data_IF_464624323777
#
_entry.id   IF_464624323777
#
_cell.length_a   1.000
_cell.length_b   1.000
_cell.length_c   1.000
_cell.angle_alpha   90.00
_cell.angle_beta   90.00
_cell.angle_gamma   90.00
#
_symmetry.space_group_name_H-M   'P 1'
#
loop_
_entity.id
_entity.type
_entity.pdbx_description
1 polymer ?
#
# COMPACT_ATOMS: atom_id res chain seq x y z
N UNK A 1 -4.79 8.09 -16.35
CA UNK A 1 -3.48 7.77 -16.01
C UNK A 1 -2.60 8.79 -16.85
N UNK A 2 -0.98 8.78 -16.43
CA UNK A 2 -0.09 10.25 -16.97
C UNK A 2 1.13 9.22 -18.22
N UNK A 3 0.55 8.22 -18.49
CA UNK A 3 1.81 7.83 -18.69
C UNK A 3 1.67 6.39 -19.86
N UNK A 4 0.20 6.18 -20.65
CA UNK A 4 -0.34 5.53 -20.97
C UNK A 4 -0.49 5.83 -22.24
N UNK A 5 0.18 6.91 -22.90
CA UNK A 5 0.81 6.93 -24.61
C UNK A 5 2.15 6.08 -24.78
N UNK A 6 2.92 5.81 -23.70
CA UNK A 6 4.37 5.45 -23.75
C UNK A 6 4.14 3.94 -23.37
N UNK A 7 5.25 2.91 -23.82
CA UNK A 7 4.63 1.64 -23.47
C UNK A 7 5.30 1.17 -22.42
N UNK A 8 4.68 0.27 -22.18
CA UNK A 8 4.86 -0.04 -20.45
C UNK A 8 6.39 -0.67 -19.93
N UNK A 9 7.13 -1.33 -21.28
CA UNK A 9 8.56 -1.52 -21.09
C UNK A 9 9.54 -0.08 -20.86
N UNK A 10 9.09 0.81 -21.65
CA UNK A 10 9.59 2.20 -22.25
C UNK A 10 9.23 2.99 -20.35
N UNK A 11 8.30 2.96 -20.11
CA UNK A 11 8.02 3.63 -19.12
C UNK A 11 8.65 3.28 -17.77
N UNK A 12 8.72 1.80 -17.59
CA UNK A 12 9.57 1.68 -16.32
C UNK A 12 11.28 1.95 -16.44
N UNK A 13 11.76 1.50 -17.65
CA UNK A 13 12.83 2.45 -17.58
C UNK A 13 13.25 3.81 -17.69
N UNK A 14 11.96 4.38 -17.63
CA UNK A 14 12.30 6.15 -17.32
C UNK A 14 11.90 6.31 -16.03
N UNK A 15 11.37 5.51 -15.17
CA UNK A 15 10.88 5.24 -13.68
C UNK A 15 12.74 5.24 -13.06
N UNK A 16 13.06 3.80 -13.80
CA UNK A 16 14.51 3.37 -13.56
C UNK A 16 15.30 4.34 -13.16
N UNK A 17 15.38 5.46 -14.25
CA UNK A 17 16.69 6.26 -14.61
C UNK A 17 16.03 7.82 -13.83
N UNK A 18 14.83 8.38 -13.42
CA UNK A 18 14.19 8.95 -12.56
C UNK A 18 14.74 8.64 -10.62
N UNK A 19 14.88 7.36 -10.64
CA UNK A 19 15.60 7.10 -9.12
C UNK A 19 16.65 7.51 -9.38
N UNK A 20 17.34 7.14 -10.33
CA UNK A 20 18.95 6.98 -10.08
C UNK A 20 19.39 8.69 -10.05
N UNK A 21 18.49 9.11 -11.06
CA UNK A 21 19.10 10.89 -11.15
C UNK A 21 19.09 11.47 -9.55
N UNK A 22 17.40 10.90 -9.14
CA UNK A 22 17.39 11.49 -7.48
C UNK A 22 18.66 11.25 -6.56
N UNK A 23 18.87 10.02 -6.66
CA UNK A 23 20.02 9.38 -5.95
C UNK A 23 21.42 10.03 -6.11
N UNK A 24 21.97 10.27 -7.67
CA UNK A 24 22.78 10.96 -8.21
C UNK A 24 22.88 12.87 -7.51
N UNK A 25 21.77 13.10 -7.59
CA UNK A 25 21.53 14.47 -7.81
C UNK A 25 21.16 15.22 -6.37
N UNK A 26 19.99 14.26 -6.07
CA UNK A 26 19.96 14.66 -4.25
C UNK A 26 20.47 14.09 -3.29
N UNK A 27 20.73 12.59 -3.34
CA UNK A 27 21.69 11.96 -2.51
C UNK A 27 22.82 11.97 -2.23
N UNK A 28 23.70 12.44 -3.81
CA UNK A 28 24.88 12.45 -3.60
C UNK A 28 25.34 11.44 -3.38
N UNK A 29 24.92 10.15 -3.85
CA UNK A 29 25.21 8.76 -4.06
C UNK A 29 24.82 7.72 -5.18
N UNK A 30 25.29 6.92 -5.16
CA UNK A 30 25.35 5.89 -6.83
C UNK A 30 25.39 4.70 -5.96
N UNK A 31 24.43 3.76 -6.62
CA UNK A 31 24.26 2.21 -6.48
C UNK A 31 25.62 1.39 -6.84
N UNK A 32 25.84 0.58 -5.93
CA UNK A 32 27.10 -0.44 -6.74
C UNK A 32 26.82 -0.79 -8.03
N UNK A 33 25.14 -1.89 -7.61
CA UNK A 33 24.47 -2.12 -8.60
C UNK A 33 23.09 -1.86 -8.80
N UNK A 34 22.73 -1.53 -9.80
CA UNK A 34 21.07 -1.35 -10.42
C UNK A 34 20.39 -2.66 -10.93
N UNK A 35 19.62 -2.59 -9.92
CA UNK A 35 18.87 -3.99 -10.00
C UNK A 35 18.02 -3.97 -11.24
N UNK A 36 17.38 -4.96 -11.77
CA UNK A 36 16.23 -4.72 -12.73
C UNK A 36 15.27 -4.67 -12.05
N UNK A 37 13.66 -3.97 -12.97
CA UNK A 37 13.02 -3.07 -12.28
C UNK A 37 11.99 -4.67 -11.84
N UNK A 38 11.14 -4.54 -11.23
CA UNK A 38 10.35 -5.29 -10.95
C UNK A 38 8.69 -5.09 -11.41
N UNK A 39 8.53 -5.60 -12.29
CA UNK A 39 7.14 -5.38 -13.18
C UNK A 39 6.39 -6.93 -13.39
N UNK A 40 4.88 -6.56 -13.48
CA UNK A 40 4.18 -7.32 -13.80
C UNK A 40 3.16 -6.93 -14.77
N UNK A 41 2.08 -7.91 -14.64
CA UNK A 41 0.92 -7.07 -15.88
C UNK A 41 0.40 -5.35 -15.82
N UNK A 42 1.13 -4.68 -16.66
CA UNK A 42 0.31 -3.33 -16.06
C UNK A 42 -1.26 -3.40 -16.20
N UNK A 43 -2.12 -3.73 -16.46
CA UNK A 43 -3.80 -3.72 -16.67
C UNK A 43 -4.38 -4.33 -15.65
N UNK A 44 -5.42 -4.31 -14.96
CA UNK A 44 -6.01 -4.69 -14.11
C UNK A 44 -6.21 -4.72 -12.84
N UNK A 45 -4.32 -4.35 -12.38
CA UNK A 45 -3.73 -4.52 -11.59
C UNK A 45 -3.95 -4.06 -10.28
N UNK A 46 -5.00 -2.50 -10.56
CA UNK A 46 -5.15 -2.49 -9.10
C UNK A 46 -6.56 -2.77 -8.66
N UNK A 47 -6.54 -3.50 -7.37
CA UNK A 47 -7.62 -3.76 -6.32
C UNK A 47 -8.34 -3.20 -5.62
N UNK A 48 -7.39 -1.69 -5.39
CA UNK A 48 -8.48 -1.10 -4.73
C UNK A 48 -8.16 0.25 -4.67
N UNK A 49 -9.56 1.08 -4.87
CA UNK A 49 -10.15 2.33 -5.37
C UNK A 49 -10.60 3.45 -4.81
N UNK A 50 -10.97 4.39 -4.66
CA UNK A 50 -11.70 5.29 -3.81
C UNK A 50 -12.02 6.22 -5.02
N UNK A 51 -13.49 5.72 -5.75
CA UNK A 51 -14.42 6.06 -6.70
C UNK A 51 -14.82 7.26 -6.30
N UNK A 52 -14.82 8.58 -6.76
CA UNK A 52 -15.60 10.18 -6.39
C UNK A 52 -16.93 9.94 -7.07
N UNK A 53 -18.02 10.17 -6.41
CA UNK A 53 -19.72 10.06 -6.60
C UNK A 53 -19.74 11.44 -6.82
N UNK A 54 -20.46 11.87 -8.45
CA UNK A 54 -21.01 13.44 -8.50
C UNK A 54 -22.35 13.20 -9.05
N UNK A 55 -22.83 13.37 -8.73
CA UNK A 55 -24.65 13.87 -9.06
C UNK A 55 -24.32 15.47 -10.32
N UNK A 56 -24.40 15.12 -11.29
CA UNK A 56 -24.49 16.39 -12.72
C UNK A 56 -25.69 16.64 -13.15
N UNK A 57 -27.10 16.84 -12.79
CA UNK A 57 -27.89 16.57 -13.62
C UNK A 57 -27.95 16.93 -14.74
N UNK A 58 -27.19 17.86 -15.01
CA UNK A 58 -26.72 18.35 -16.88
C UNK A 58 -25.96 17.71 -17.13
N UNK A 59 -25.55 16.84 -17.01
CA UNK A 59 -24.89 15.68 -17.77
C UNK A 59 -25.45 14.07 -18.02
N UNK A 60 -26.52 14.21 -17.49
CA UNK A 60 -27.02 13.34 -18.10
C UNK A 60 -27.32 12.21 -16.68
N UNK A 61 -26.81 13.02 -15.33
CA UNK A 61 -27.03 11.81 -14.35
C UNK A 61 -25.72 12.17 -13.50
N UNK A 62 -25.50 10.36 -12.69
CA UNK A 62 -24.21 10.43 -12.01
C UNK A 62 -23.07 10.16 -12.66
N UNK A 63 -22.07 10.59 -11.61
CA UNK A 63 -20.35 9.88 -12.28
C UNK A 63 -19.90 9.54 -11.25
N UNK A 64 -19.32 8.48 -11.79
CA UNK A 64 -18.39 7.51 -10.59
C UNK A 64 -17.58 7.47 -11.27
N UNK A 65 -16.06 7.80 -10.67
CA UNK A 65 -14.65 7.34 -11.15
C UNK A 65 -13.90 8.19 -10.78
N UNK A 66 -12.24 8.28 -10.98
CA UNK A 66 -11.56 9.05 -10.41
C UNK A 66 -11.90 10.79 -10.77
N UNK A 67 -11.05 11.33 -10.17
CA UNK A 67 -11.09 12.97 -10.39
C UNK A 67 -10.01 13.24 -11.70
N UNK A 68 -10.08 14.48 -12.25
CA UNK A 68 -9.62 14.97 -13.26
C UNK A 68 -8.45 15.29 -13.04
N UNK A 69 -7.54 14.97 -13.60
CA UNK A 69 -5.93 15.65 -13.46
C UNK A 69 -6.29 17.44 -12.77
N UNK A 70 -5.42 17.45 -11.14
CA UNK A 70 -5.71 18.89 -10.91
C UNK A 70 -6.60 19.95 -10.31
N UNK A 71 -8.30 18.66 -10.89
CA UNK A 71 -9.40 18.96 -10.30
C UNK A 71 -10.18 18.73 -9.67
N UNK A 72 -11.78 19.26 -8.68
CA UNK A 72 -12.18 18.75 -8.04
C UNK A 72 -13.47 17.84 -8.80
N UNK A 73 -13.13 18.21 -10.06
CA UNK A 73 -14.39 17.31 -11.25
C UNK A 73 -14.12 15.46 -11.14
N UNK A 74 -15.18 14.83 -11.69
CA UNK A 74 -15.28 13.60 -11.83
C UNK A 74 -15.03 13.76 -13.44
N UNK A 75 -13.96 12.73 -13.91
CA UNK A 75 -13.61 12.58 -15.05
C UNK A 75 -15.02 11.42 -15.40
N UNK A 76 -15.62 12.01 -16.67
CA UNK A 76 -16.38 11.17 -17.55
C UNK A 76 -15.76 10.38 -18.11
N UNK A 77 -15.49 8.76 -17.59
CA UNK A 77 -14.94 7.45 -18.31
C UNK A 77 -15.75 6.85 -17.88
N UNK A 78 -16.06 5.42 -18.93
CA UNK A 78 -16.89 4.18 -18.67
C UNK A 78 -16.41 2.74 -18.37
N UNK A 79 -14.73 3.29 -18.71
CA UNK A 79 -13.90 2.32 -18.11
C UNK A 79 -13.09 2.39 -17.84
N UNK A 80 -12.24 1.86 -17.17
CA UNK A 80 -10.72 2.02 -16.12
C UNK A 80 -9.79 0.80 -16.10
N UNK A 81 -9.19 0.72 -17.34
CA UNK A 81 -8.33 -0.52 -17.64
C UNK A 81 -6.91 -0.92 -16.14
N UNK A 82 -6.66 0.31 -15.71
CA UNK A 82 -6.22 0.05 -14.26
C UNK A 82 -6.80 -0.67 -13.60
N UNK A 83 -8.17 -0.56 -13.38
CA UNK A 83 -8.95 -1.18 -11.59
C UNK A 83 -9.05 -2.59 -12.12
N UNK A 84 -9.39 -3.27 -11.13
CA UNK A 84 -9.09 -4.67 -11.27
C UNK A 84 -10.74 -5.03 -12.06
N UNK A 85 -10.46 -5.88 -13.27
CA UNK A 85 -11.63 -6.48 -13.92
C UNK A 85 -13.28 -6.46 -13.51
N UNK A 86 -13.35 -7.50 -11.91
CA UNK A 86 -14.25 -7.52 -11.40
C UNK A 86 -15.11 -5.87 -11.35
N UNK A 87 -13.92 -4.88 -10.26
CA UNK A 87 -14.72 -3.84 -10.22
C UNK A 87 -14.87 -2.88 -11.40
N UNK A 88 -13.82 -2.85 -12.49
CA UNK A 88 -13.89 -1.99 -13.12
C UNK A 88 -15.56 -2.30 -14.10
N UNK A 89 -15.59 -3.75 -14.35
CA UNK A 89 -16.90 -3.85 -15.27
C UNK A 89 -18.34 -3.22 -14.14
N UNK A 90 -18.36 -3.34 -12.86
CA UNK A 90 -19.19 -2.40 -11.85
C UNK A 90 -19.17 -0.93 -12.46
N UNK A 91 -18.12 0.22 -13.31
CA UNK A 91 -18.81 1.43 -13.02
C UNK A 91 -19.58 1.81 -13.65
N UNK A 92 -20.20 1.55 -14.85
CA UNK A 92 -21.67 1.76 -15.10
C UNK A 92 -22.78 1.33 -14.57
N UNK A 93 -22.89 0.58 -13.79
CA UNK A 93 -23.54 -0.24 -12.71
C UNK A 93 -23.95 0.73 -11.98
N UNK A 94 -22.59 1.15 -11.29
CA UNK A 94 -22.75 2.11 -9.95
C UNK A 94 -23.19 3.50 -10.59
N UNK A 95 -23.38 3.56 -11.79
CA UNK A 95 -24.05 4.90 -11.80
C UNK A 95 -25.31 5.07 -11.88
N UNK A 96 -26.08 3.84 -12.50
CA UNK A 96 -27.24 3.58 -12.65
C UNK A 96 -28.11 3.08 -11.05
N UNK A 97 -27.13 2.41 -10.23
CA UNK A 97 -27.48 2.32 -9.10
C UNK A 97 -27.05 3.73 -7.90
N UNK A 98 -26.68 4.37 -7.82
CA UNK A 98 -26.29 5.48 -7.23
C UNK A 98 -27.60 6.14 -7.82
N UNK A 99 -27.72 6.71 -9.05
CA UNK A 99 -28.88 7.58 -10.04
C UNK A 99 -30.28 6.91 -9.39
N UNK A 100 -30.48 5.79 -8.69
CA UNK A 100 -32.18 5.25 -8.58
C UNK A 100 -31.77 5.33 -7.26
N UNK A 101 -30.62 5.86 -6.64
CA UNK A 101 -31.15 6.13 -5.15
C UNK A 101 -32.13 7.34 -4.44
N UNK A 102 -32.89 7.55 -3.66
CA UNK A 102 -33.50 8.86 -3.06
C UNK A 102 -32.27 9.76 -2.89
N UNK A 103 -31.17 10.03 -3.05
CA UNK A 103 -30.74 10.72 -2.44
C UNK A 103 -28.66 10.76 -2.88
N UNK A 104 -29.16 10.51 -4.72
CA UNK A 104 -27.81 10.49 -5.45
C UNK A 104 -26.71 11.28 -5.14
N UNK A 105 -27.06 12.42 -4.70
CA UNK A 105 -26.10 13.42 -4.01
C UNK A 105 -25.07 13.52 -3.17
N UNK A 106 -26.21 12.78 -2.10
CA UNK A 106 -25.47 12.27 -0.70
C UNK A 106 -24.78 11.31 -0.63
N UNK A 107 -24.16 10.42 -1.92
CA UNK A 107 -23.18 9.85 -1.74
C UNK A 107 -22.32 10.21 -2.12
N UNK A 108 -20.86 10.62 -2.15
CA UNK A 108 -19.73 11.06 -1.86
C UNK A 108 -18.57 10.31 -2.73
N UNK A 109 -18.19 9.40 -2.50
CA UNK A 109 -17.52 8.03 -2.35
C UNK A 109 -17.55 6.72 -2.34
N UNK A 110 -17.20 6.11 -3.40
CA UNK A 110 -17.05 4.23 -3.25
C UNK A 110 -15.74 4.25 -2.90
N UNK A 111 -15.67 3.03 -2.36
CA UNK A 111 -14.39 2.53 -1.68
C UNK A 111 -14.28 1.11 -1.80
N UNK A 112 -13.85 0.88 -2.99
CA UNK A 112 -13.26 -0.24 -3.24
C UNK A 112 -11.82 -1.59 -2.63
N UNK A 113 -12.49 -2.86 -2.40
CA UNK A 113 -11.24 -3.45 -2.39
C UNK A 113 -11.62 -4.84 -2.64
N UNK A 114 -10.80 -5.20 -3.06
CA UNK A 114 -10.88 -6.25 -4.29
C UNK A 114 -9.53 -7.19 -3.20
N UNK A 115 -10.18 -8.48 -3.29
CA UNK A 115 -9.52 -9.57 -2.44
C UNK A 115 -9.35 -10.72 -3.17
N UNK A 116 -8.79 -11.97 -3.05
CA UNK A 116 -8.66 -13.39 -3.42
C UNK A 116 -9.85 -14.15 -3.39
N UNK A 117 -10.90 -13.45 -2.31
CA UNK A 117 -12.32 -14.08 -2.55
C UNK A 117 -13.41 -13.18 -2.54
N UNK A 118 -13.45 -11.88 -1.92
CA UNK A 118 -14.86 -11.21 -1.68
C UNK A 118 -14.35 -10.21 -2.34
N UNK A 119 -15.33 -8.90 -2.85
CA UNK A 119 -15.10 -7.90 -3.67
C UNK A 119 -15.83 -7.27 -2.50
N UNK A 120 -15.50 -6.24 -2.08
CA UNK A 120 -16.04 -5.46 -1.18
C UNK A 120 -16.21 -4.04 -1.53
N UNK A 121 -17.75 -3.55 -1.18
CA UNK A 121 -18.00 -1.82 -1.44
C UNK A 121 -18.53 -1.18 -0.71
N UNK A 122 -17.76 -0.07 -0.28
CA UNK A 122 -18.22 0.45 0.96
C UNK A 122 -18.43 2.10 0.32
N UNK A 123 -19.82 2.06 0.53
CA UNK A 123 -20.43 3.90 0.17
C UNK A 123 -20.90 4.22 1.85
N UNK A 124 -19.82 5.25 1.18
CA UNK A 124 -20.31 6.52 2.32
C UNK A 124 -21.14 7.51 1.40
N UNK A 125 -21.99 7.33 3.03
CA UNK A 125 -23.26 8.24 2.69
C UNK A 125 -22.98 9.58 3.82
N UNK A 126 -24.01 10.73 3.03
CA UNK A 126 -23.89 11.96 4.50
C UNK A 126 -25.12 11.74 5.26
N UNK A 127 -26.27 11.11 4.49
CA UNK A 127 -27.69 11.45 5.12
C UNK A 127 -28.17 9.88 5.18
N UNK A 128 -28.82 9.36 6.13
CA UNK A 128 -29.49 7.97 6.45
C UNK A 128 -30.13 7.55 4.98
N UNK A 129 -29.90 6.49 4.27
CA UNK A 129 -30.36 5.43 3.49
C UNK A 129 -31.99 5.58 3.83
N UNK A 130 -33.01 5.08 2.90
CA UNK A 130 -33.99 4.81 3.39
C UNK A 130 -34.41 3.14 3.23
N UNK A 131 -35.26 2.80 3.86
CA UNK A 131 -35.85 1.17 3.60
C UNK A 131 -35.64 0.97 1.72
N UNK A 132 -36.23 1.79 1.06
CA UNK A 132 -35.75 1.37 -0.35
C UNK A 132 -34.45 1.73 -0.93
N UNK A 133 -33.67 2.08 -0.63
CA UNK A 133 -32.07 2.49 -0.78
C UNK A 133 -31.55 1.38 -0.93
N UNK A 134 -31.62 0.59 0.49
CA UNK A 134 -30.98 -0.08 1.27
C UNK A 134 -31.34 -1.78 0.59
N UNK A 135 -32.69 -1.84 0.19
CA UNK A 135 -33.15 -2.71 -0.89
C UNK A 135 -32.11 -2.56 -1.83
N UNK A 136 -32.42 -1.82 -2.99
CA UNK A 136 -31.42 -1.69 -3.86
C UNK A 136 -30.12 -2.27 -3.80
N UNK A 137 -29.27 -1.78 -2.86
CA UNK A 137 -28.04 -1.63 -2.55
C UNK A 137 -27.88 -3.27 -2.48
N UNK A 138 -29.21 -4.05 -1.71
CA UNK A 138 -29.19 -5.35 -1.44
C UNK A 138 -29.22 -5.96 -3.03
N UNK A 139 -30.16 -6.22 -3.70
CA UNK A 139 -30.25 -6.24 -4.97
C UNK A 139 -28.80 -5.97 -5.95
N UNK A 140 -28.23 -5.15 -5.57
CA UNK A 140 -27.27 -4.87 -6.44
C UNK A 140 -25.87 -5.95 -5.58
N UNK A 141 -25.68 -6.23 -4.61
CA UNK A 141 -25.03 -6.99 -4.27
C UNK A 141 -25.03 -8.31 -4.15
N UNK A 142 -26.35 -8.74 -4.74
CA UNK A 142 -26.42 -9.83 -4.81
C UNK A 142 -26.41 -10.34 -6.19
N UNK A 143 -26.71 -9.64 -7.47
CA UNK A 143 -27.04 -9.32 -8.82
C UNK A 143 -25.11 -9.72 -9.32
N UNK A 144 -24.59 -8.62 -8.44
CA UNK A 144 -22.81 -7.96 -8.87
C UNK A 144 -22.12 -9.45 -7.85
N UNK A 145 -23.16 -10.43 -7.04
CA UNK A 145 -21.96 -10.90 -6.23
C UNK A 145 -20.79 -10.25 -5.55
N UNK A 146 -21.04 -9.05 -4.71
CA UNK A 146 -20.21 -8.12 -4.26
C UNK A 146 -20.95 -7.98 -2.42
N UNK A 147 -19.68 -7.79 -1.85
CA UNK A 147 -19.97 -6.96 -0.51
C UNK A 147 -20.36 -5.90 -0.40
N UNK A 148 -21.17 -5.46 0.21
CA UNK A 148 -21.36 -3.73 0.52
C UNK A 148 -21.49 -3.53 2.01
N UNK A 149 -20.51 -2.32 2.47
CA UNK A 149 -20.43 -1.99 3.51
C UNK A 149 -21.21 -0.42 3.82
N UNK A 150 -21.41 -0.18 4.47
CA UNK A 150 -22.07 1.38 4.60
C UNK A 150 -20.99 2.57 5.93
N UNK A 151 -20.63 3.46 5.21
CA UNK A 151 -19.93 4.62 5.97
C UNK A 151 -20.52 5.91 6.00
N UNK A 152 -21.56 5.83 7.45
CA UNK A 152 -22.00 7.31 7.44
C UNK A 152 -21.25 8.46 8.03
N UNK A 153 -19.87 8.15 8.60
CA UNK A 153 -18.79 9.23 9.21
C UNK A 153 -17.79 8.76 8.65
N UNK A 154 -16.67 8.55 9.78
CA UNK A 154 -15.52 8.32 9.82
C UNK A 154 -15.17 6.87 9.32
N UNK A 155 -14.29 6.88 9.13
CA UNK A 155 -13.63 5.32 8.63
C UNK A 155 -13.87 4.16 9.81
N UNK A 156 -14.40 4.46 11.24
CA UNK A 156 -14.81 4.07 12.59
C UNK A 156 -16.13 3.32 12.26
N UNK A 157 -16.89 3.70 11.65
CA UNK A 157 -18.46 3.53 10.64
C UNK A 157 -18.64 3.02 10.24
N UNK A 158 -17.61 1.99 9.94
CA UNK A 158 -17.84 1.18 8.55
C UNK A 158 -18.68 0.22 9.19
N UNK A 159 -19.86 -0.06 8.43
CA UNK A 159 -20.38 -1.58 9.06
C UNK A 159 -20.72 -2.48 7.47
N UNK A 160 -21.54 -3.93 7.93
CA UNK A 160 -22.02 -4.43 6.99
C UNK A 160 -23.14 -4.05 6.61
N UNK A 161 -23.84 -3.86 5.36
CA UNK A 161 -24.79 -3.86 5.54
C UNK A 161 -25.74 -4.85 5.97
N UNK A 162 -27.18 -4.81 6.40
CA UNK A 162 -27.88 -6.05 6.99
C UNK A 162 -27.81 -7.19 6.04
N UNK A 163 -27.71 -8.32 6.68
CA UNK A 163 -27.56 -9.37 6.32
C UNK A 163 -26.77 -10.02 5.06
N UNK A 164 -25.76 -8.88 5.37
CA UNK A 164 -24.89 -9.19 4.34
C UNK A 164 -23.45 -10.09 4.71
N UNK A 165 -23.32 -11.47 3.84
CA UNK A 165 -22.37 -12.06 3.88
C UNK A 165 -20.65 -11.53 5.11
N UNK A 166 -20.44 -12.39 6.36
CA UNK A 166 -18.98 -11.69 6.56
C UNK A 166 -18.13 -11.85 5.88
N UNK A 167 -17.64 -10.70 4.74
CA UNK A 167 -16.86 -11.10 3.92
C UNK A 167 -15.27 -10.95 4.89
N UNK A 168 -14.15 -11.99 4.42
CA UNK A 168 -12.84 -11.61 4.75
C UNK A 168 -11.99 -11.30 3.81
N UNK A 169 -11.75 -9.79 3.41
CA UNK A 169 -10.71 -9.33 2.67
C UNK A 169 -9.29 -10.08 3.36
N UNK A 170 -8.97 -10.46 1.86
CA UNK A 170 -7.26 -11.62 2.56
C UNK A 170 -6.64 -11.40 0.86
N UNK A 171 -5.14 -11.74 1.51
CA UNK A 171 -4.31 -12.16 0.30
C UNK A 171 -3.66 -12.64 0.72
N UNK A 172 -2.87 -13.38 -0.11
CA UNK A 172 -1.43 -13.90 0.31
C UNK A 172 -0.22 -13.74 -0.47
N UNK A 173 0.83 -14.40 0.61
CA UNK A 173 2.35 -14.12 0.27
C UNK A 173 3.06 -15.50 0.11
N UNK A 174 2.41 -16.30 -1.09
CA UNK A 174 2.28 -17.84 -1.41
C UNK A 174 3.62 -18.78 -1.08
N UNK A 175 5.00 -17.85 -1.48
CA UNK A 175 6.42 -17.94 -1.38
C UNK A 175 6.81 -17.91 0.13
N UNK A 176 5.86 -17.68 1.06
CA UNK A 176 6.45 -17.44 2.19
C UNK A 176 5.30 -18.43 3.09
N UNK A 177 4.27 -18.92 2.64
CA UNK A 177 2.87 -19.30 3.55
C UNK A 177 2.87 -18.27 4.41
N UNK A 178 2.63 -17.03 3.76
CA UNK A 178 1.67 -16.20 4.77
C UNK A 178 0.28 -15.87 4.14
N UNK A 179 -0.37 -15.81 4.89
CA UNK A 179 -2.30 -15.10 4.83
C UNK A 179 -2.11 -13.97 5.59
N UNK A 180 -2.79 -12.95 4.53
CA UNK A 180 -3.48 -12.10 5.77
C UNK A 180 -4.95 -11.67 5.28
N UNK A 181 -5.62 -10.88 6.48
CA UNK A 181 -6.65 -10.40 6.39
C UNK A 181 -6.58 -8.73 6.35
N UNK A 182 -7.48 -8.36 6.03
CA UNK A 182 -7.15 -6.35 6.36
C UNK A 182 -8.67 -6.26 6.28
N UNK A 183 -9.21 -5.15 6.16
CA UNK A 183 -10.46 -4.16 6.22
C UNK A 183 -10.39 -3.34 4.99
N UNK A 184 -11.28 -3.06 4.27
CA UNK A 184 -11.32 -2.32 3.12
C UNK A 184 -10.94 -1.26 3.34
N UNK A 185 -10.98 0.03 4.24
CA UNK A 185 -10.02 1.01 5.09
C UNK A 185 -8.88 0.93 5.23
N UNK A 186 -8.21 -0.39 5.52
CA UNK A 186 -6.70 -0.44 5.95
C UNK A 186 -5.65 -0.33 5.01
N UNK A 187 -4.58 0.17 4.94
CA UNK A 187 -3.29 0.41 4.20
C UNK A 187 -2.88 -0.91 3.91
N UNK A 188 -2.94 -1.30 2.40
CA UNK A 188 -2.62 -2.57 1.96
C UNK A 188 -2.20 -2.06 0.53
N UNK A 189 -1.12 -2.85 0.06
CA UNK A 189 -0.57 -2.81 -1.17
C UNK A 189 -1.97 -2.75 -2.72
N UNK A 190 -1.66 -1.83 -3.33
CA UNK A 190 -2.38 -1.83 -4.91
C UNK A 190 -2.44 -2.99 -5.19
N UNK A 191 -1.11 -3.39 -5.83
CA UNK A 191 -0.69 -4.18 -6.98
C UNK A 191 -0.29 -5.61 -6.23
N UNK A 192 -0.59 -6.39 -6.15
CA UNK A 192 -1.01 -7.65 -5.37
C UNK A 192 0.36 -8.71 -6.11
N UNK A 193 0.38 -8.62 -7.11
CA UNK A 193 2.08 -9.56 -7.75
C UNK A 193 2.90 -8.80 -7.98
N UNK A 194 3.03 -7.22 -7.75
CA UNK A 194 4.27 -6.34 -7.31
C UNK A 194 4.48 -6.51 -6.09
N UNK A 195 3.39 -6.13 -4.90
CA UNK A 195 4.01 -6.56 -3.56
C UNK A 195 4.52 -8.13 -3.45
N UNK A 196 4.11 -9.20 -3.81
CA UNK A 196 4.22 -10.60 -4.12
C UNK A 196 6.23 -10.46 -4.07
N UNK A 197 6.39 -10.11 -5.44
CA UNK A 197 7.93 -9.92 -6.21
C UNK A 197 8.55 -8.82 -5.06
N UNK A 198 8.38 -7.58 -4.53
CA UNK A 198 8.57 -6.73 -3.77
C UNK A 198 8.78 -7.35 -2.21
N UNK A 199 8.02 -8.08 -1.68
CA UNK A 199 8.21 -9.10 -0.26
C UNK A 199 9.23 -10.32 -0.53
N UNK A 200 9.23 -10.69 -1.49
CA UNK A 200 10.48 -11.79 -1.57
C UNK A 200 12.12 -11.18 -2.19
N UNK A 201 11.92 -10.33 -2.76
CA UNK A 201 13.16 -9.40 -3.28
C UNK A 201 13.97 -8.47 -1.58
N UNK A 202 13.05 -7.93 -0.92
CA UNK A 202 13.15 -7.67 0.29
C UNK A 202 13.92 -8.83 1.07
N UNK A 203 13.28 -10.01 1.19
CA UNK A 203 13.82 -11.29 2.15
C UNK A 203 15.08 -11.53 1.23
N UNK A 204 15.09 -11.41 0.20
CA UNK A 204 16.61 -12.12 -0.53
C UNK A 204 17.70 -10.93 -0.28
N UNK A 205 17.18 -9.35 -0.44
CA UNK A 205 18.23 -8.31 0.01
C UNK A 205 18.87 -8.53 1.29
N UNK A 206 17.77 -8.31 2.37
CA UNK A 206 18.23 -9.02 3.24
C UNK A 206 19.22 -9.95 4.25
N UNK A 207 19.36 -11.16 3.10
CA UNK A 207 20.22 -11.75 3.54
C UNK A 207 20.00 -12.94 4.49
N UNK A 208 18.75 -12.74 5.03
CA UNK A 208 18.35 -13.44 6.77
C UNK A 208 18.98 -14.88 6.72
N UNK A 209 19.90 -14.48 8.31
CA UNK A 209 20.23 -15.91 9.21
C UNK A 209 19.52 -16.63 10.38
N UNK A 210 19.27 -17.31 10.42
CA UNK A 210 18.59 -18.01 11.44
C UNK A 210 18.49 -17.10 12.80
N UNK A 211 19.91 -16.24 12.95
CA UNK A 211 20.14 -15.67 14.23
C UNK A 211 19.30 -14.49 14.18
N UNK A 212 19.48 -13.79 13.01
CA UNK A 212 19.06 -12.32 12.96
C UNK A 212 17.72 -11.57 13.31
N UNK A 213 18.06 -10.65 13.84
CA UNK A 213 16.80 -10.10 14.37
C UNK A 213 16.90 -8.97 13.80
N UNK A 214 15.39 -8.49 13.13
CA UNK A 214 15.07 -7.68 12.14
C UNK A 214 14.35 -6.80 13.18
N UNK A 215 14.21 -5.46 12.42
CA UNK A 215 13.08 -4.10 12.68
C UNK A 215 13.05 -3.89 11.71
N UNK A 216 11.33 -4.04 11.92
CA UNK A 216 10.52 -3.30 10.77
C UNK A 216 9.48 -2.19 11.09
N UNK A 217 9.97 -0.84 10.39
CA UNK A 217 9.50 0.02 10.64
C UNK A 217 8.36 0.73 9.73
N UNK A 218 7.23 1.46 9.95
CA UNK A 218 5.99 1.70 9.22
C UNK A 218 5.37 0.17 8.65
N UNK A 219 5.65 -0.85 9.54
CA UNK A 219 5.40 -2.42 9.22
C UNK A 219 3.81 -2.14 8.59
N UNK A 220 2.96 -1.52 9.19
CA UNK A 220 1.37 -1.80 8.80
C UNK A 220 1.09 -3.17 9.33
N UNK A 221 0.05 -3.71 8.55
CA UNK A 221 -0.48 -4.83 9.28
C UNK A 221 0.29 -6.20 9.19
N UNK A 222 1.66 -5.98 8.61
CA UNK A 222 2.67 -6.91 8.99
C UNK A 222 3.01 -7.37 7.39
N UNK A 223 2.98 -6.61 6.17
CA UNK A 223 3.16 -7.03 5.04
C UNK A 223 4.74 -7.99 5.03
N UNK A 224 6.11 -7.38 5.00
CA UNK A 224 7.02 -7.58 5.08
C UNK A 224 7.69 -8.51 6.60
N UNK A 225 7.31 -8.02 7.68
CA UNK A 225 7.52 -8.51 8.85
C UNK A 225 7.03 -10.22 9.18
N UNK A 226 5.78 -10.62 8.67
CA UNK A 226 5.44 -11.75 8.72
C UNK A 226 5.91 -12.55 8.18
N UNK A 227 6.60 -12.28 6.73
CA UNK A 227 7.17 -13.53 5.75
C UNK A 227 8.34 -13.66 6.10
N UNK A 228 9.68 -12.03 6.39
CA UNK A 228 10.67 -12.28 7.43
C UNK A 228 10.55 -12.91 8.56
N UNK A 229 9.78 -13.21 9.20
CA UNK A 229 9.85 -14.02 10.68
C UNK A 229 9.70 -15.02 10.37
N UNK A 230 9.55 -15.59 9.20
CA UNK A 230 9.62 -17.31 8.88
C UNK A 230 11.21 -17.70 8.94
N UNK A 231 12.08 -16.74 8.70
CA UNK A 231 13.21 -16.90 7.93
C UNK A 231 14.76 -16.65 9.64
N UNK A 232 13.54 -15.19 10.01
CA UNK A 232 14.87 -14.87 11.04
C UNK A 232 14.15 -15.50 12.53
N UNK A 233 15.63 -15.26 13.18
CA UNK A 233 15.57 -15.45 14.70
C UNK A 233 14.06 -14.74 15.57
N UNK A 234 14.04 -13.48 14.95
CA UNK A 234 13.08 -12.73 16.18
C UNK A 234 12.42 -11.44 15.21
N UNK A 235 11.36 -10.64 15.05
CA UNK A 235 11.43 -9.43 14.21
C UNK A 235 10.44 -8.73 15.34
N UNK A 236 10.68 -7.52 15.25
CA UNK A 236 10.03 -6.03 15.47
C UNK A 236 9.44 -5.20 14.88
N UNK A 237 7.96 -5.03 14.41
CA UNK A 237 7.20 -4.41 13.46
C UNK A 237 6.71 -3.03 14.13
N UNK A 238 6.87 -1.71 13.87
CA UNK A 238 6.45 -0.60 14.63
C UNK A 238 5.82 -0.04 13.69
N UNK A 239 4.51 0.45 13.84
CA UNK A 239 3.74 0.65 13.61
C UNK A 239 2.84 2.63 13.92
N UNK A 240 2.35 3.64 13.61
CA UNK A 240 1.97 4.48 14.01
C UNK A 240 0.96 4.26 14.49
N UNK A 241 -0.09 3.50 13.16
CA UNK A 241 -1.53 3.53 13.52
C UNK A 241 -2.18 1.96 14.43
N UNK A 242 -2.16 2.47 15.86
CA UNK A 242 -3.01 1.38 16.88
C UNK A 242 -4.08 0.12 15.89
N UNK A 243 -4.55 0.93 15.02
CA UNK A 243 -5.53 -0.34 14.18
C UNK A 243 -4.99 -1.43 13.61
N UNK A 244 -3.65 -0.93 12.73
CA UNK A 244 -2.62 -1.82 11.95
C UNK A 244 -2.05 -2.87 12.62
N UNK A 245 -1.61 -1.74 13.86
CA UNK A 245 -1.10 -2.71 14.71
C UNK A 245 -1.79 -4.19 15.32
N UNK A 246 -2.66 -4.25 15.90
CA UNK A 246 -4.15 -5.04 16.49
C UNK A 246 -4.13 -5.67 15.17
N UNK A 247 -4.35 -5.61 13.54
CA UNK A 247 -4.63 -6.33 12.48
C UNK A 247 -2.88 -7.23 12.76
N UNK A 248 -1.80 -6.70 12.73
CA UNK A 248 -0.48 -7.27 12.23
C UNK A 248 -0.32 -8.68 13.28
N UNK A 249 -1.12 -8.15 14.55
CA UNK A 249 -1.01 -9.31 15.89
C UNK A 249 -2.38 -10.06 15.53
N UNK A 250 -3.28 -9.94 14.60
CA UNK A 250 -4.57 -11.07 13.98
C UNK A 250 -3.32 -11.75 12.74
N UNK A 251 -2.78 -11.35 12.31
CA UNK A 251 -2.44 -12.03 11.02
C UNK A 251 -0.78 -12.55 11.51
N UNK A 252 -0.41 -12.49 12.60
CA UNK A 252 0.46 -13.20 12.96
C UNK A 252 0.03 -14.31 13.78
N UNK A 253 -1.55 -13.95 14.60
CA UNK A 253 -2.02 -15.28 15.54
C UNK A 253 -2.51 -16.65 14.09
N UNK A 254 -2.82 -15.69 13.06
CA UNK A 254 -3.33 -16.84 11.91
C UNK A 254 -2.09 -17.45 10.69
N UNK A 255 -0.88 -16.96 10.97
CA UNK A 255 -0.16 -17.70 10.31
C UNK A 255 0.77 -18.44 11.38
N UNK A 256 0.15 -18.75 12.47
CA UNK A 256 1.10 -19.45 13.83
C UNK A 256 2.38 -18.72 13.55
N UNK A 257 2.80 -17.56 13.94
CA UNK A 257 3.92 -16.81 13.92
C UNK A 257 4.15 -16.41 15.28
N UNK A 258 4.60 -16.77 16.22
CA UNK A 258 5.02 -16.39 17.60
C UNK A 258 6.31 -15.32 17.73
N UNK A 259 7.27 -15.47 16.78
CA UNK A 259 8.77 -14.97 16.82
C UNK A 259 8.61 -12.81 16.32
N UNK A 260 7.29 -12.75 16.59
CA UNK A 260 7.50 -11.37 16.11
C UNK A 260 6.55 -10.59 17.35
N UNK A 261 6.90 -9.16 17.83
CA UNK A 261 6.34 -8.07 17.97
C UNK A 261 6.25 -7.27 17.65
N UNK A 262 4.49 -6.70 17.96
CA UNK A 262 4.09 -5.43 17.04
C UNK A 262 3.49 -4.69 18.53
N UNK A 263 4.43 -3.42 18.37
CA UNK A 263 4.00 -2.27 19.17
C UNK A 263 3.76 -0.88 18.02
N UNK A 264 2.79 0.05 18.74
CA UNK A 264 2.11 1.08 18.35
C UNK A 264 3.69 2.34 18.53
N UNK A 265 4.16 3.00 17.68
CA UNK A 265 5.38 3.92 17.75
C UNK A 265 5.42 4.97 17.03
N UNK A 266 5.34 6.56 16.78
CA UNK A 266 5.28 7.76 16.90
C UNK A 266 6.73 7.43 15.85
N UNK A 267 6.83 7.56 14.48
CA UNK A 267 7.67 7.16 13.44
C UNK A 267 8.18 8.21 12.79
N UNK A 268 7.39 9.67 13.48
CA UNK A 268 7.23 10.93 12.85
C UNK A 268 8.28 11.52 13.22
N UNK A 269 8.17 11.88 14.45
CA UNK A 269 8.74 12.94 15.61
C UNK A 269 9.90 12.61 15.81
N UNK A 270 10.97 13.34 16.27
CA UNK A 270 11.99 13.63 16.85
C UNK A 270 12.17 12.89 18.03
N UNK A 271 11.51 12.88 18.94
CA UNK A 271 11.32 12.11 20.22
C UNK A 271 10.71 10.49 19.77
N UNK A 272 10.69 10.38 18.92
CA UNK A 272 10.37 8.69 18.72
C UNK A 272 11.49 7.61 19.10
N UNK A 273 11.65 7.04 20.59
CA UNK A 273 12.22 6.34 21.07
C UNK A 273 12.61 5.22 20.11
N UNK A 274 12.48 4.93 19.34
CA UNK A 274 13.32 3.75 18.51
C UNK A 274 14.68 2.98 18.84
N UNK A 275 15.27 3.85 19.55
CA UNK A 275 16.93 3.43 19.60
C UNK A 275 17.41 2.30 20.62
N UNK A 276 16.16 2.17 21.36
CA UNK A 276 16.05 0.78 22.47
C UNK A 276 16.02 -0.07 21.19
N UNK A 277 15.04 -0.25 20.02
CA UNK A 277 14.81 -1.42 19.32
C UNK A 277 15.63 -1.63 18.15
N UNK A 278 16.57 -0.03 18.16
CA UNK A 278 17.84 -0.22 16.63
C UNK A 278 19.19 -0.84 17.56
N UNK A 279 19.16 -1.17 18.92
CA UNK A 279 20.04 -1.40 19.52
C UNK A 279 20.20 -3.16 20.11
N UNK A 280 18.86 -3.80 19.42
CA UNK A 280 18.28 -4.98 19.72
C UNK A 280 18.48 -5.62 18.18
N UNK A 281 19.06 -5.30 17.14
CA UNK A 281 18.58 -5.50 16.15
C UNK A 281 19.25 -5.18 15.04
N UNK A 282 20.10 -6.37 14.56
CA UNK A 282 21.19 -6.55 13.50
C UNK A 282 20.52 -6.15 11.81
N UNK A 283 19.50 -6.07 11.07
CA UNK A 283 18.69 -5.72 10.47
C UNK A 283 17.69 -4.98 10.32
N UNK A 284 17.70 -3.71 9.38
CA UNK A 284 16.09 -2.54 9.33
C UNK A 284 15.64 -2.77 7.94
N UNK A 285 14.39 -2.62 8.39
CA UNK A 285 13.61 -2.90 7.06
C UNK A 285 12.60 -1.42 7.04
N UNK A 286 12.63 -0.30 6.19
CA UNK A 286 11.82 0.54 6.11
C UNK A 286 11.19 0.58 4.84
N UNK A 287 9.42 1.16 5.48
CA UNK A 287 8.77 1.07 3.90
C UNK A 287 8.06 2.51 4.39
N UNK A 288 8.72 3.59 4.67
CA UNK A 288 7.60 5.00 4.83
C UNK A 288 6.71 5.58 4.01
N UNK A 289 6.33 6.38 4.61
CA UNK A 289 5.15 6.95 3.82
C UNK A 289 5.87 8.36 3.02
N UNK A 290 5.43 8.88 1.75
CA UNK A 290 6.09 9.96 0.92
C UNK A 290 6.96 10.92 1.58
N UNK A 291 6.72 11.07 2.96
CA UNK A 291 7.91 11.87 3.73
C UNK A 291 8.94 11.25 3.80
N UNK A 292 9.47 9.91 3.95
CA UNK A 292 11.28 9.28 3.91
C UNK A 292 10.89 8.64 5.42
N UNK A 293 12.00 8.61 5.57
CA UNK A 293 11.87 8.14 7.18
C UNK A 293 12.94 8.68 7.68
N UNK A 294 13.24 9.89 7.49
CA UNK A 294 14.90 10.52 7.87
C UNK A 294 14.78 10.69 9.41
N UNK A 295 13.90 11.12 10.02
CA UNK A 295 13.47 11.16 11.75
C UNK A 295 14.04 10.16 12.16
N UNK A 296 13.98 8.70 11.51
CA UNK A 296 14.60 7.25 12.20
C UNK A 296 15.81 7.03 11.85
N UNK A 297 16.37 7.78 10.53
CA UNK A 297 17.48 7.49 10.10
C UNK A 297 18.33 8.68 10.92
N UNK A 298 18.19 9.16 11.31
CA UNK A 298 18.93 10.34 12.35
C UNK A 298 19.63 9.10 13.52
N UNK A 299 18.47 8.66 14.08
CA UNK A 299 18.20 8.11 15.22
C UNK A 299 19.26 6.59 15.44
N UNK A 300 19.89 6.21 13.97
CA UNK A 300 20.48 4.87 13.83
C UNK A 300 21.75 5.26 14.88
N UNK A 301 22.22 6.09 14.65
CA UNK A 301 23.80 6.60 15.59
C UNK A 301 24.75 5.38 15.51
N UNK A 302 24.58 4.81 17.16
CA UNK A 302 25.50 3.85 17.33
C UNK A 302 25.22 2.21 17.25
N UNK A 303 23.96 2.06 17.17
CA UNK A 303 23.34 0.99 16.61
C UNK A 303 23.38 0.17 15.86
N UNK A 304 24.41 1.44 14.59
CA UNK A 304 24.22 0.47 12.92
C UNK A 304 24.06 -1.03 12.70
N UNK A 305 22.45 -1.28 12.56
CA UNK A 305 22.39 -2.42 11.80
C UNK A 305 23.34 -2.81 10.90
N UNK A 306 23.77 -4.14 10.06
CA UNK A 306 24.39 -4.38 9.22
C UNK A 306 24.11 -4.70 7.98
N UNK A 307 22.45 -4.31 7.87
CA UNK A 307 21.96 -4.09 6.64
C UNK A 307 20.67 -3.54 7.18
N UNK A 308 19.75 -2.65 5.50
CA UNK A 308 19.14 -1.77 5.74
C UNK A 308 18.25 -1.82 4.53
N UNK A 309 17.35 -2.63 4.41
CA UNK A 309 16.73 -1.98 3.11
C UNK A 309 15.39 -1.50 3.09
N UNK A 310 15.73 -0.43 1.82
CA UNK A 310 14.61 0.35 2.68
C UNK A 310 13.74 1.03 0.86
N UNK A 311 12.23 0.01 1.12
CA UNK A 311 11.17 0.27 0.44
C UNK A 311 10.65 1.77 -0.06
N UNK A 312 10.24 2.65 -0.58
CA UNK A 312 9.92 3.90 -1.04
C UNK A 312 9.04 4.51 -2.35
N UNK A 313 7.71 5.22 -2.21
CA UNK A 313 6.93 5.52 -2.78
C UNK A 313 7.65 7.23 -3.88
N UNK A 314 8.47 7.16 -2.62
CA UNK A 314 8.83 8.70 -3.15
C UNK A 314 10.98 8.82 -3.15
N UNK A 315 11.19 8.42 -4.75
CA UNK A 315 12.62 8.87 -5.04
C UNK A 315 13.07 9.79 -4.54
N UNK A 316 12.57 11.23 -3.92
CA UNK A 316 13.32 12.08 -3.77
C UNK A 316 13.78 12.08 -2.20
N UNK A 317 12.94 11.91 -1.80
CA UNK A 317 12.84 11.76 -0.27
C UNK A 317 13.79 10.18 0.39
N UNK A 318 14.14 8.82 -0.77
CA UNK A 318 15.02 7.94 -0.34
C UNK A 318 16.32 9.11 -0.65
N UNK A 319 16.33 9.65 -1.47
CA UNK A 319 17.57 9.95 -1.99
C UNK A 319 18.51 10.77 -0.91
N UNK A 320 17.38 12.05 -0.22
CA UNK A 320 17.70 12.36 1.01
C UNK A 320 18.08 11.56 1.82
N UNK A 321 17.62 10.47 2.16
CA UNK A 321 17.52 9.34 3.04
C UNK A 321 19.13 8.50 3.30
N UNK A 322 18.86 8.41 2.12
CA UNK A 322 20.44 8.03 1.60
C UNK A 322 21.71 8.59 1.86
N UNK A 323 21.51 9.98 1.29
CA UNK A 323 22.71 10.78 1.80
C UNK A 323 23.10 10.49 3.23
N UNK A 324 22.15 10.71 4.04
CA UNK A 324 22.47 10.58 5.49
C UNK A 324 23.08 9.06 5.75
N UNK A 325 21.99 8.14 5.42
CA UNK A 325 22.69 6.97 5.48
C UNK A 325 24.30 6.67 5.07
N UNK A 326 24.47 7.20 4.21
CA UNK A 326 25.91 7.41 3.13
C UNK A 326 26.90 7.62 4.16
N UNK A 327 26.72 9.21 3.62
CA UNK A 327 27.71 10.42 4.33
C UNK A 327 27.87 10.66 5.43
N UNK A 328 26.43 9.96 6.26
CA UNK A 328 26.87 10.35 7.98
C UNK A 328 26.72 9.29 8.82
N UNK A 329 26.46 8.52 8.15
CA UNK A 329 26.28 7.11 9.03
C UNK A 329 26.81 5.51 8.99
N UNK A 330 27.88 6.04 7.68
CA UNK A 330 29.15 4.98 7.24
C UNK A 330 27.91 3.43 6.33
N UNK A 331 26.87 4.10 5.68
CA UNK A 331 26.75 2.80 4.84
C UNK A 331 27.31 2.84 3.85
N UNK A 332 27.56 1.51 2.68
CA UNK A 332 26.98 1.94 1.37
C UNK A 332 25.82 1.82 0.34
N UNK A 333 25.20 2.39 -0.62
CA UNK A 333 24.24 1.65 -1.26
C UNK A 333 24.76 0.62 -2.16
N UNK A 334 24.47 -0.51 -1.57
CA UNK A 334 24.80 -1.46 -2.43
C UNK A 334 24.29 -1.89 -3.75
N UNK A 335 22.90 -1.65 -3.60
CA UNK A 335 21.93 -1.38 -4.89
C UNK A 335 20.67 -0.71 -4.87
N UNK A 336 20.15 -0.54 -6.12
CA UNK A 336 18.80 0.19 -5.85
C UNK A 336 17.99 -0.09 -7.15
N UNK A 337 16.97 -0.32 -7.54
CA UNK A 337 15.81 -0.74 -8.27
C UNK A 337 14.33 0.12 -8.59
N UNK A 338 13.69 -0.01 -9.43
CA UNK A 338 12.69 0.55 -9.61
C UNK A 338 11.25 -0.41 -9.67
N UNK A 339 10.35 -0.46 -8.36
CA UNK A 339 9.05 -1.40 -8.81
C UNK A 339 8.18 -0.87 -9.47
N UNK A 340 7.64 -1.35 -10.70
CA UNK A 340 6.11 -1.05 -11.17
C UNK A 340 4.65 -1.28 -10.91
N UNK A 341 5.02 -0.64 -9.34
CA UNK A 341 3.43 -0.78 -8.40
C UNK A 341 2.59 0.01 -9.17
N UNK A 342 2.75 0.95 -9.68
CA UNK A 342 1.84 1.76 -10.29
C UNK A 342 1.77 1.94 -11.80
N UNK A 343 1.77 0.90 -12.65
CA UNK A 343 1.56 1.22 -14.27
C UNK A 343 1.12 2.34 -14.67
N UNK A 344 1.51 2.92 -15.66
CA UNK A 344 0.70 4.18 -16.74
C UNK A 344 0.64 5.65 -15.74
N UNK A 345 1.57 5.26 -14.49
CA UNK A 345 1.47 6.99 -13.74
C UNK A 345 2.83 7.45 -13.40
N UNK A 346 3.29 8.27 -13.29
CA UNK A 346 4.40 9.02 -12.73
C UNK A 346 4.92 8.49 -11.71
N UNK A 347 4.15 7.67 -10.71
CA UNK A 347 4.93 7.24 -9.29
C UNK A 347 6.37 6.46 -10.11
N UNK A 348 6.96 6.42 -8.68
CA UNK A 348 8.31 5.80 -8.95
C UNK A 348 8.17 4.70 -7.35
N UNK A 349 7.97 3.62 -7.16
CA UNK A 349 7.95 2.81 -6.01
C UNK A 349 9.65 2.33 -6.63
N UNK A 350 10.19 2.01 -5.46
CA UNK A 350 11.66 2.04 -5.17
C UNK A 350 12.04 1.17 -4.06
N UNK A 351 13.16 0.16 -4.29
CA UNK A 351 13.71 -1.11 -3.15
C UNK A 351 15.32 -0.39 -3.27
N UNK A 352 15.76 -0.03 -2.29
CA UNK A 352 17.61 0.12 -1.70
C UNK A 352 17.79 -0.99 -1.09
N UNK A 353 19.23 -1.45 -0.74
CA UNK A 353 20.00 -1.90 -0.25
C UNK A 353 21.33 -1.22 0.12
N UNK A 354 21.02 -0.87 1.21
CA UNK A 354 22.53 -0.43 2.70
C UNK A 354 23.15 -1.28 2.98
N UNK A 355 24.65 -1.62 3.18
CA UNK A 355 25.26 -2.43 4.15
C UNK A 355 26.01 -1.55 4.77
N UNK A 356 26.25 -1.61 6.09
CA UNK A 356 27.37 -0.91 6.71
C UNK A 356 28.80 -1.23 6.06
N UNK A 357 29.27 -0.23 5.94
CA UNK A 357 31.13 -0.23 5.71
C UNK A 357 31.79 -1.12 6.42
N UNK A 358 32.13 -1.85 5.94
CA UNK A 358 33.74 -2.43 6.80
C UNK A 358 34.38 -1.50 6.33
#
# INVERSE_FOLDING_TARGET
>A
CSLQHMRPDAQILAKQQVLLENLKHIGKVQPQEVFEPITAEPWGYRRRARLGVRHVPKKGGVLVGFREKQSSFIADHVECHVLAERSALLLPELRTLIGSLSCPGRIPQIEVADSDQDLVLVFRHLDPLSAKDLEKLKDFAEVHSVVIRLQPGGADTVHDLEHAAGAVLSYEQPDHHVHFEFRPTDFVQINDPINRLMVSRAIELLSLQPGDRVLDLFCGLGNFTLPVARYASFVTGLEGDTGLVQRARRNARINQIDNVVFATADLYGDEANIRSYLNNHNKLLLDPPRSGAIEVIRQIGKSRPECIVYVSCNPATLARDADCLVNKHGYRLQGAGALDMFPHTAHVESIALFNLSR
#
